data_IF_008596314521
#
_entry.id   IF_008596314521
#
_cell.length_a   1.000
_cell.length_b   1.000
_cell.length_c   1.000
_cell.angle_alpha   90.00
_cell.angle_beta   90.00
_cell.angle_gamma   90.00
#
_symmetry.space_group_name_H-M   'P 1'
#
loop_
_entity.id
_entity.type
_entity.pdbx_description
1 polymer ?
#
# COMPACT_ATOMS: atom_id res chain seq x y z
N UNK A 1 -28.66 -14.06 8.93
CA UNK A 1 -29.08 -15.24 8.19
C UNK A 1 -28.05 -15.54 6.76
N UNK A 2 -28.43 -14.62 5.76
CA UNK A 2 -27.67 -15.19 4.50
C UNK A 2 -25.77 -15.91 4.53
N UNK A 3 -25.22 -15.20 5.22
CA UNK A 3 -23.85 -15.67 5.59
C UNK A 3 -23.36 -16.23 6.65
N UNK A 4 -24.66 -16.74 7.77
CA UNK A 4 -24.70 -17.65 8.68
C UNK A 4 -25.10 -19.17 7.30
N UNK A 5 -26.24 -19.17 6.38
CA UNK A 5 -26.38 -20.10 5.43
C UNK A 5 -24.92 -20.03 4.69
N UNK A 6 -24.56 -19.48 4.42
CA UNK A 6 -23.17 -19.78 3.95
C UNK A 6 -21.97 -20.11 4.44
N UNK A 7 -21.96 -19.72 5.71
CA UNK A 7 -20.83 -21.04 6.65
C UNK A 7 -21.35 -22.26 6.89
N UNK A 8 -22.85 -22.39 7.13
CA UNK A 8 -23.38 -24.05 7.28
C UNK A 8 -23.06 -24.61 5.51
N UNK A 9 -23.29 -24.04 4.45
CA UNK A 9 -23.19 -24.56 3.26
C UNK A 9 -21.59 -24.88 3.17
N UNK A 10 -20.89 -23.78 3.67
CA UNK A 10 -19.39 -24.39 3.19
C UNK A 10 -18.61 -25.26 3.96
N UNK A 11 -19.29 -26.10 5.28
CA UNK A 11 -19.09 -26.78 6.41
C UNK A 11 -19.51 -28.41 5.86
N UNK A 12 -21.03 -28.17 5.17
CA UNK A 12 -21.66 -29.17 4.57
C UNK A 12 -20.88 -30.03 2.95
N UNK A 13 -20.18 -28.83 2.56
CA UNK A 13 -19.63 -28.97 1.00
C UNK A 13 -18.28 -29.90 1.88
N UNK A 14 -17.62 -29.16 2.47
CA UNK A 14 -16.37 -29.88 3.16
C UNK A 14 -16.75 -30.92 3.65
N UNK A 15 -17.26 -31.48 4.27
CA UNK A 15 -17.30 -32.81 4.50
C UNK A 15 -18.06 -33.91 4.13
N UNK A 16 -18.94 -33.29 2.78
CA UNK A 16 -18.99 -33.95 1.80
C UNK A 16 -17.96 -34.28 0.87
N UNK A 17 -17.03 -33.70 0.68
CA UNK A 17 -15.59 -33.45 -0.15
C UNK A 17 -14.59 -34.62 0.45
N UNK A 18 -14.84 -34.72 1.80
CA UNK A 18 -14.36 -35.69 2.51
C UNK A 18 -14.54 -36.85 2.28
N UNK A 19 -16.31 -37.18 2.78
CA UNK A 19 -16.58 -38.44 2.35
C UNK A 19 -17.01 -38.64 1.02
N UNK A 20 -16.87 -38.09 -0.27
CA UNK A 20 -16.86 -38.74 -1.68
C UNK A 20 -15.35 -38.45 -2.18
N UNK A 21 -14.46 -37.98 -1.50
CA UNK A 21 -13.24 -37.78 -2.50
C UNK A 21 -13.66 -37.58 -3.69
N UNK A 22 -14.30 -36.72 -3.96
CA UNK A 22 -14.40 -35.71 -5.20
C UNK A 22 -14.99 -34.15 -4.81
N UNK A 23 -14.51 -32.97 -5.70
CA UNK A 23 -14.48 -31.60 -5.49
C UNK A 23 -16.31 -31.14 -5.96
N UNK A 24 -16.39 -31.39 -4.84
CA UNK A 24 -18.40 -30.87 -4.35
C UNK A 24 -17.91 -29.52 -4.52
N UNK A 25 -19.01 -28.46 -5.06
CA UNK A 25 -19.58 -26.64 -5.10
C UNK A 25 -20.59 -26.53 -4.68
N UNK A 26 -20.96 -25.98 -3.89
CA UNK A 26 -22.22 -25.34 -3.67
C UNK A 26 -22.50 -24.25 -4.56
N UNK A 27 -22.67 -24.15 -5.64
CA UNK A 27 -23.51 -22.67 -6.38
C UNK A 27 -24.93 -22.11 -5.90
N UNK A 28 -24.69 -21.08 -5.71
CA UNK A 28 -25.71 -19.69 -5.80
C UNK A 28 -25.72 -18.68 -6.43
N UNK A 29 -26.56 -17.78 -6.94
CA UNK A 29 -26.12 -16.21 -7.17
C UNK A 29 -26.10 -15.26 -6.33
N UNK A 30 -26.27 -15.35 -4.94
CA UNK A 30 -26.08 -15.03 -3.88
C UNK A 30 -24.49 -14.98 -3.45
N UNK A 31 -24.16 -16.28 -3.53
CA UNK A 31 -22.86 -16.85 -2.94
C UNK A 31 -21.72 -15.51 -3.50
N UNK A 32 -21.95 -15.22 -4.71
CA UNK A 32 -20.29 -14.27 -5.25
C UNK A 32 -20.81 -12.92 -4.87
N UNK A 33 -21.90 -12.47 -4.59
CA UNK A 33 -22.33 -11.46 -3.30
C UNK A 33 -21.88 -10.99 -2.00
N UNK A 34 -22.16 -12.58 -1.29
CA UNK A 34 -21.98 -12.32 -0.04
C UNK A 34 -20.61 -13.18 0.19
N UNK A 35 -19.82 -13.94 -0.78
CA UNK A 35 -18.29 -14.52 -0.26
C UNK A 35 -17.78 -13.63 0.17
N UNK A 36 -17.30 -11.81 -0.44
CA UNK A 36 -16.46 -10.89 0.13
C UNK A 36 -17.28 -10.65 1.59
N UNK A 37 -18.07 -10.41 2.57
CA UNK A 37 -18.22 -10.39 3.52
C UNK A 37 -17.51 -11.66 4.53
N UNK A 38 -17.42 -12.49 4.27
CA UNK A 38 -16.66 -13.51 5.06
C UNK A 38 -15.37 -12.83 5.40
N UNK A 39 -14.24 -12.29 4.41
CA UNK A 39 -12.96 -12.26 4.77
C UNK A 39 -12.80 -10.52 4.52
N UNK A 40 -14.21 -9.87 4.72
CA UNK A 40 -14.08 -8.31 4.79
C UNK A 40 -13.24 -7.83 6.03
N UNK A 41 -13.12 -8.20 7.20
CA UNK A 41 -12.67 -8.00 8.53
C UNK A 41 -10.61 -8.18 8.05
N UNK A 42 -10.83 -9.65 7.37
CA UNK A 42 -9.11 -9.73 7.50
C UNK A 42 -8.49 -8.54 6.31
N UNK A 43 -9.48 -8.28 5.27
CA UNK A 43 -8.77 -7.59 3.92
C UNK A 43 -8.68 -6.15 4.38
N UNK A 44 -10.08 -5.89 4.99
CA UNK A 44 -9.96 -4.15 5.75
C UNK A 44 -8.43 -4.16 6.67
N UNK A 45 -8.49 -4.99 7.77
CA UNK A 45 -7.48 -4.83 8.60
C UNK A 45 -5.98 -4.65 7.96
N UNK A 46 -5.53 -6.19 6.89
CA UNK A 46 -4.34 -5.62 6.10
C UNK A 46 -4.50 -4.61 5.12
N UNK A 47 -5.16 -4.08 4.70
CA UNK A 47 -5.55 -3.02 3.46
C UNK A 47 -5.57 -1.62 4.37
N UNK A 48 -5.65 -1.31 5.55
CA UNK A 48 -5.47 -0.32 6.64
C UNK A 48 -4.47 -0.28 6.99
N UNK A 49 -4.07 -1.40 7.90
CA UNK A 49 -3.42 -1.60 8.49
C UNK A 49 -1.98 -1.66 8.54
N UNK A 50 -1.71 -2.43 7.19
CA UNK A 50 0.35 -2.57 6.41
C UNK A 50 0.48 -1.32 6.20
N UNK A 51 -0.42 -0.26 5.64
CA UNK A 51 0.26 1.02 5.55
C UNK A 51 0.04 2.30 6.96
N UNK A 52 -0.37 1.94 7.64
CA UNK A 52 -0.41 2.74 8.74
C UNK A 52 0.86 1.98 9.65
N UNK A 53 0.91 0.67 10.08
CA UNK A 53 2.35 0.21 10.59
C UNK A 53 3.63 0.70 9.68
N UNK A 54 3.33 0.75 8.39
CA UNK A 54 4.84 1.09 7.63
C UNK A 54 4.98 2.42 8.13
N UNK A 55 3.88 3.31 8.51
CA UNK A 55 3.87 5.07 8.39
C UNK A 55 4.86 5.16 9.86
N UNK A 56 3.91 4.36 10.52
CA UNK A 56 4.20 4.67 12.10
C UNK A 56 5.54 3.90 12.43
N UNK A 57 6.03 2.52 11.67
CA UNK A 57 7.67 2.40 11.74
C UNK A 57 8.57 3.40 11.49
N UNK A 58 8.27 4.33 10.00
CA UNK A 58 9.16 4.65 9.45
C UNK A 58 9.04 6.19 10.69
N UNK A 59 7.74 6.83 10.87
CA UNK A 59 7.76 7.34 11.92
C UNK A 59 8.80 7.71 13.06
N UNK A 60 8.41 5.99 13.90
CA UNK A 60 9.50 5.74 14.15
C UNK A 60 10.57 6.03 14.25
N UNK A 61 10.97 5.09 13.51
CA UNK A 61 12.58 4.95 13.40
C UNK A 61 13.44 6.16 12.54
N UNK A 62 12.42 7.81 12.15
CA UNK A 62 12.76 8.94 11.98
C UNK A 62 12.72 9.95 13.38
N UNK A 63 12.13 9.86 14.29
CA UNK A 63 12.07 10.73 15.63
C UNK A 63 12.42 10.09 16.17
N UNK A 64 13.48 9.04 16.45
CA UNK A 64 14.20 8.62 17.42
C UNK A 64 15.32 9.31 17.24
N UNK A 65 15.30 10.05 16.67
CA UNK A 65 16.56 11.63 16.74
C UNK A 65 15.79 12.84 16.83
N UNK A 66 14.54 13.26 16.19
CA UNK A 66 14.18 14.52 15.48
C UNK A 66 12.52 14.39 16.39
N UNK A 67 12.49 15.76 16.56
CA UNK A 67 11.27 16.15 17.94
C UNK A 67 10.20 16.22 16.69
N UNK A 68 8.93 15.82 17.31
CA UNK A 68 7.83 16.13 15.97
C UNK A 68 7.39 17.36 16.04
N UNK A 69 7.90 17.89 15.07
CA UNK A 69 7.67 19.36 14.79
C UNK A 69 6.35 20.34 13.78
N UNK A 70 5.74 20.74 13.31
CA UNK A 70 5.09 21.05 12.42
C UNK A 70 5.49 21.27 11.32
N UNK A 71 7.11 20.70 10.92
CA UNK A 71 7.65 20.66 9.71
C UNK A 71 7.98 19.67 9.52
N UNK A 72 8.04 18.98 10.62
CA UNK A 72 8.49 17.34 10.20
C UNK A 72 6.56 16.72 9.76
N UNK A 73 5.64 17.49 10.17
CA UNK A 73 4.23 16.79 9.94
C UNK A 73 3.83 17.23 8.77
N UNK A 74 4.21 18.25 7.98
CA UNK A 74 4.04 18.49 6.70
C UNK A 74 4.77 18.17 5.58
N UNK A 75 6.13 17.51 6.17
CA UNK A 75 6.82 16.35 5.33
C UNK A 75 6.38 15.15 5.32
N UNK A 76 5.46 14.74 6.31
CA UNK A 76 4.91 13.32 6.15
C UNK A 76 3.75 13.31 5.56
N UNK A 77 2.82 14.70 5.76
CA UNK A 77 1.36 14.51 4.76
C UNK A 77 1.73 14.96 3.01
N UNK A 78 3.03 14.91 3.14
CA UNK A 78 3.75 15.50 1.58
C UNK A 78 4.14 13.93 1.37
N UNK A 79 4.67 13.31 2.02
CA UNK A 79 4.94 11.89 1.70
C UNK A 79 4.31 10.83 1.36
N UNK A 80 2.81 11.04 2.30
CA UNK A 80 1.56 10.12 2.35
C UNK A 80 0.58 10.61 0.83
N UNK A 81 0.81 11.86 0.69
CA UNK A 81 0.25 12.67 -0.60
C UNK A 81 0.88 11.69 -2.02
N UNK A 82 2.08 12.19 -1.97
CA UNK A 82 2.91 11.38 -3.14
C UNK A 82 3.08 9.43 -3.33
N UNK A 83 2.85 9.17 -2.22
CA UNK A 83 3.11 7.61 -2.02
C UNK A 83 1.49 6.87 -2.29
N UNK A 84 0.30 7.82 -2.36
CA UNK A 84 -1.04 7.73 -2.71
C UNK A 84 -1.16 7.71 -4.21
N UNK A 85 -0.37 8.60 -4.47
CA UNK A 85 -0.76 9.31 -6.05
C UNK A 85 0.07 8.18 -6.70
N UNK A 86 1.55 7.40 -6.59
CA UNK A 86 2.16 6.48 -7.09
C UNK A 86 1.20 5.24 -6.93
N UNK A 87 0.63 4.66 -5.69
CA UNK A 87 -0.14 3.84 -5.69
C UNK A 87 -1.11 3.40 -6.49
N UNK A 88 -2.00 4.73 -6.86
CA UNK A 88 -3.13 4.57 -7.66
C UNK A 88 -2.97 4.90 -9.40
N UNK A 89 -1.58 5.22 -9.54
CA UNK A 89 -0.74 5.35 -10.95
C UNK A 89 -0.52 3.76 -11.64
N UNK A 90 0.17 3.01 -10.62
CA UNK A 90 0.50 1.54 -10.66
C UNK A 90 -0.27 0.66 -10.52
N UNK A 91 -1.66 0.96 -9.82
CA UNK A 91 -2.35 -0.06 -9.91
C UNK A 91 -3.95 0.30 -11.18
N UNK A 92 -3.85 1.35 -11.30
CA UNK A 92 -4.29 2.02 -12.95
C UNK A 92 -4.06 1.45 -14.09
N UNK A 93 -2.48 1.66 -14.26
CA UNK A 93 -1.19 1.22 -15.19
C UNK A 93 -1.77 -0.32 -15.27
N UNK A 94 -1.49 -1.15 -14.02
CA UNK A 94 -1.64 -2.79 -14.27
C UNK A 94 -3.20 -2.74 -14.66
N UNK A 95 -4.35 -2.27 -14.41
CA UNK A 95 -5.87 -3.04 -14.69
C UNK A 95 -6.19 -2.38 -16.18
N UNK A 96 -5.26 -1.62 -16.60
CA UNK A 96 -5.51 -1.15 -17.74
C UNK A 96 -4.58 -2.02 -19.03
N UNK A 97 -3.43 -2.36 -18.79
CA UNK A 97 -2.44 -3.32 -19.29
C UNK A 97 -3.33 -4.36 -19.74
N UNK A 98 -3.53 -4.45 -21.19
CA UNK A 98 -3.75 -6.24 -21.66
C UNK A 98 -2.43 -7.01 -21.69
N UNK A 99 -2.64 -8.22 -21.18
CA UNK A 99 -1.75 -9.25 -21.08
C UNK A 99 -1.41 -10.09 -19.88
N UNK A 100 -0.56 -11.35 -19.63
CA UNK A 100 -0.60 -12.14 -18.15
C UNK A 100 -0.20 -10.77 -17.34
N UNK A 101 -0.47 -11.22 -15.97
CA UNK A 101 -0.13 -10.83 -14.90
C UNK A 101 1.58 -10.46 -14.59
N UNK A 102 2.15 -10.87 -15.15
CA UNK A 102 3.89 -10.58 -15.07
C UNK A 102 3.87 -9.91 -15.84
N UNK A 103 3.23 -9.41 -16.92
CA UNK A 103 3.90 -8.56 -17.91
C UNK A 103 3.15 -7.34 -17.85
N UNK A 104 1.87 -7.17 -17.56
CA UNK A 104 1.22 -6.04 -17.29
C UNK A 104 2.00 -5.28 -15.79
N UNK A 105 2.33 -6.22 -14.68
CA UNK A 105 2.86 -5.66 -13.72
C UNK A 105 4.30 -4.87 -14.21
N UNK A 106 5.10 -5.34 -15.37
CA UNK A 106 6.49 -4.85 -15.81
C UNK A 106 5.80 -3.68 -16.53
N UNK A 107 5.25 -3.67 -17.35
CA UNK A 107 4.79 -2.63 -17.84
C UNK A 107 4.07 -1.63 -17.19
N UNK A 108 3.32 -1.71 -16.10
CA UNK A 108 2.93 -0.39 -14.93
C UNK A 108 4.16 0.11 -14.37
N UNK A 109 4.86 -0.99 -14.10
CA UNK A 109 6.53 -0.50 -13.31
C UNK A 109 7.27 0.50 -13.93
N UNK A 110 7.32 -0.03 -15.87
CA UNK A 110 8.50 1.12 -16.24
C UNK A 110 7.53 2.19 -16.59
N UNK A 111 6.54 2.10 -16.49
CA UNK A 111 5.28 3.14 -17.20
C UNK A 111 4.91 4.21 -16.06
N UNK A 112 5.08 3.83 -14.47
CA UNK A 112 5.17 4.53 -12.92
C UNK A 112 6.28 4.58 -12.13
N UNK A 113 7.35 3.99 -12.62
CA UNK A 113 8.74 4.21 -12.09
C UNK A 113 9.84 5.39 -12.53
N UNK A 114 9.45 5.91 -13.94
CA UNK A 114 10.04 6.39 -14.51
C UNK A 114 9.70 8.18 -13.92
N UNK A 115 8.84 8.44 -13.47
CA UNK A 115 7.60 9.15 -13.11
C UNK A 115 8.63 9.66 -11.82
N UNK A 116 8.70 8.27 -10.73
CA UNK A 116 9.60 8.56 -9.37
C UNK A 116 10.83 9.26 -9.47
N UNK A 117 11.52 8.62 -10.26
CA UNK A 117 12.84 8.75 -10.29
C UNK A 117 13.04 10.32 -11.14
N UNK A 118 12.43 10.52 -12.07
CA UNK A 118 12.55 11.43 -12.88
C UNK A 118 12.15 12.88 -11.97
N UNK A 119 11.04 12.89 -11.08
CA UNK A 119 10.63 13.91 -10.46
C UNK A 119 10.72 13.40 -8.79
N UNK A 120 10.41 12.49 -8.01
CA UNK A 120 10.89 12.94 -6.86
C UNK A 120 12.61 13.11 -6.26
N UNK A 121 12.97 11.86 -6.90
CA UNK A 121 14.66 11.90 -6.50
C UNK A 121 15.15 12.89 -7.01
N UNK A 122 14.73 13.53 -8.66
CA UNK A 122 15.65 14.47 -8.65
C UNK A 122 15.57 15.61 -7.80
N UNK A 123 14.40 16.03 -7.60
CA UNK A 123 14.17 17.30 -6.80
C UNK A 123 14.50 16.95 -5.47
N UNK A 124 14.50 15.86 -4.61
CA UNK A 124 14.81 15.94 -3.52
C UNK A 124 16.05 16.24 -3.76
N UNK A 125 16.75 15.32 -4.32
CA UNK A 125 18.48 15.21 -4.47
C UNK A 125 18.64 16.80 -4.83
N UNK A 126 18.06 17.71 -5.42
CA UNK A 126 18.42 19.25 -5.80
C UNK A 126 18.21 20.03 -4.24
N UNK A 127 17.07 19.32 -3.95
CA UNK A 127 16.85 20.04 -2.76
C UNK A 127 17.74 20.04 -1.84
N UNK A 128 18.09 18.80 -1.45
CA UNK A 128 19.52 18.26 0.01
C UNK A 128 20.62 18.82 -0.78
N UNK A 129 20.96 18.83 -2.01
CA UNK A 129 22.18 19.60 -2.46
C UNK A 129 22.52 21.45 -1.98
N UNK A 130 21.33 21.95 -1.91
CA UNK A 130 20.96 23.52 -1.64
C UNK A 130 21.12 23.28 -0.34
N UNK A 131 20.23 22.87 0.40
CA UNK A 131 20.50 22.29 1.84
C UNK A 131 22.01 21.76 2.77
N UNK A 132 22.75 21.34 1.87
CA UNK A 132 23.97 21.01 2.11
C UNK A 132 24.74 22.61 1.88
N UNK A 133 24.65 23.31 1.15
CA UNK A 133 25.31 24.38 1.06
C UNK A 133 24.95 25.68 1.62
N UNK A 134 23.90 25.45 2.84
CA UNK A 134 23.34 26.48 3.43
C UNK A 134 23.86 26.12 5.01
N UNK A 135 24.50 27.72 4.88
CA UNK A 135 25.72 27.77 6.30
C UNK A 135 24.72 28.07 7.41
N UNK A 136 23.69 27.95 7.59
CA UNK A 136 22.88 28.08 9.08
C UNK A 136 22.53 26.90 9.88
N UNK A 137 22.56 26.62 11.31
CA UNK A 137 22.37 25.62 11.87
C UNK A 137 21.26 25.13 11.68
N UNK A 138 20.34 25.70 11.81
CA UNK A 138 18.72 25.43 11.83
C UNK A 138 18.36 24.76 10.24
N UNK A 139 18.98 24.93 9.07
CA UNK A 139 18.53 24.49 7.84
C UNK A 139 19.49 23.23 7.58
N UNK A 140 20.66 23.08 8.50
CA UNK A 140 21.41 21.57 8.39
C UNK A 140 21.45 20.65 9.39
N UNK A 141 20.49 21.09 10.98
CA UNK A 141 19.86 19.95 11.42
C UNK A 141 18.75 19.38 11.16
N UNK A 142 17.52 20.07 10.89
CA UNK A 142 16.45 20.08 10.82
C UNK A 142 16.00 19.32 9.20
N UNK A 143 16.53 20.31 8.36
CA UNK A 143 15.91 20.18 7.22
C UNK A 143 17.19 19.19 6.14
N UNK A 144 18.89 19.14 6.27
CA UNK A 144 19.72 17.86 5.88
C UNK A 144 19.39 17.08 6.19
N UNK A 145 19.17 16.51 7.79
CA UNK A 145 19.24 15.86 8.32
C UNK A 145 17.31 14.65 8.14
N UNK A 146 16.41 15.28 8.02
CA UNK A 146 15.26 14.90 7.58
C UNK A 146 15.22 14.16 6.27
N UNK A 147 16.06 15.41 5.51
CA UNK A 147 15.71 14.84 3.88
C UNK A 147 16.69 14.24 3.33
N UNK A 148 17.69 13.65 4.44
CA UNK A 148 18.85 12.26 3.48
C UNK A 148 18.48 10.52 4.45
N UNK A 149 17.28 11.29 5.61
CA UNK A 149 16.57 9.82 5.56
C UNK A 149 15.17 9.68 5.02
#
# INVERSE_FOLDING_TARGET
EFIQALRAVRRLVSRLQEQLGLRVYAFSVFHVFFEQYLDVWHDAGLLLGSPLAAIGLVCWALTGSIQLNAVSLVNLAMALGIAVEFCAHVLHAFTTAPGSRPQRMAAALEKCGASVLSGITFTKLVGVAVLAAARTQIFRVYYFRLGLA
#
